data_IF_755038725313
#
_entry.id   IF_755038725313
#
_cell.length_a   1.000
_cell.length_b   1.000
_cell.length_c   1.000
_cell.angle_alpha   90.00
_cell.angle_beta   90.00
_cell.angle_gamma   90.00
#
_symmetry.space_group_name_H-M   'P 1'
#
loop_
_entity.id
_entity.type
_entity.pdbx_description
1 polymer ?
#
# COMPACT_ATOMS: atom_id res chain seq x y z
N UNK A 1 -0.06 -0.14 -26.15
CA UNK A 1 -0.22 0.88 -24.04
C UNK A 1 0.71 0.29 -23.64
N UNK A 2 1.32 0.50 -22.97
CA UNK A 2 2.03 -0.12 -21.69
C UNK A 2 1.06 -0.36 -20.41
N UNK A 3 1.62 -0.37 -19.66
CA UNK A 3 1.11 -0.64 -17.96
C UNK A 3 0.54 0.87 -17.45
N UNK A 4 -0.78 0.73 -16.88
CA UNK A 4 -1.29 1.61 -16.36
C UNK A 4 -1.32 1.88 -15.17
N UNK A 5 -0.21 3.11 -14.49
CA UNK A 5 -0.38 3.23 -13.06
C UNK A 5 -1.22 4.29 -12.46
N UNK A 6 -1.43 3.85 -11.39
CA UNK A 6 -2.35 4.70 -10.58
C UNK A 6 -1.61 4.80 -8.84
N UNK A 7 -1.24 6.28 -8.98
CA UNK A 7 -0.43 6.74 -7.78
C UNK A 7 -1.38 7.20 -7.09
N UNK A 8 -0.95 6.91 -5.47
CA UNK A 8 -2.11 7.24 -4.26
C UNK A 8 -0.69 8.01 -3.52
N UNK A 9 -1.33 9.16 -2.76
CA UNK A 9 -0.72 9.31 -1.88
C UNK A 9 -0.83 8.61 -0.47
N UNK A 10 0.50 8.80 0.12
CA UNK A 10 1.07 7.65 1.21
C UNK A 10 0.39 8.15 2.40
N UNK A 11 0.26 9.25 2.54
CA UNK A 11 -0.24 9.69 3.81
C UNK A 11 -1.86 9.54 3.93
N UNK A 12 -2.72 8.76 2.86
CA UNK A 12 -4.07 8.52 3.37
C UNK A 12 -4.20 7.31 3.73
N UNK A 13 -5.53 7.53 4.50
CA UNK A 13 -5.77 6.39 5.19
C UNK A 13 -6.27 4.95 5.02
N UNK A 14 -6.06 4.05 5.37
CA UNK A 14 -6.23 2.42 4.45
C UNK A 14 -7.40 2.23 3.94
N UNK A 15 -8.64 3.24 4.50
CA UNK A 15 -10.16 2.65 3.45
C UNK A 15 -9.34 3.67 2.52
N UNK A 16 -8.98 4.63 2.06
CA UNK A 16 -8.89 5.51 1.07
C UNK A 16 -7.70 4.22 -0.03
N UNK A 17 -6.31 4.06 0.43
CA UNK A 17 -5.55 3.54 -0.20
C UNK A 17 -6.86 2.06 -0.76
N UNK A 18 -7.79 1.39 -0.02
CA UNK A 18 -8.22 -0.01 -0.31
C UNK A 18 -9.06 0.33 -1.41
N UNK A 19 -9.93 1.40 -1.26
CA UNK A 19 -10.85 1.74 -1.86
C UNK A 19 -10.54 2.49 -3.42
N UNK A 20 -8.93 2.86 -3.78
CA UNK A 20 -8.34 2.86 -4.75
C UNK A 20 -7.67 1.41 -5.56
N UNK A 21 -7.05 0.37 -5.20
CA UNK A 21 -6.97 -0.98 -5.29
C UNK A 21 -7.94 -1.12 -6.08
N UNK A 22 -8.98 -1.98 -5.34
CA UNK A 22 -10.43 -2.17 -5.48
C UNK A 22 -10.78 -1.43 -6.84
N UNK A 23 -10.81 0.36 -7.19
CA UNK A 23 -11.47 0.74 -8.15
C UNK A 23 -10.40 0.36 -9.61
N UNK A 24 -9.06 0.12 -9.38
CA UNK A 24 -8.28 -0.08 -10.22
C UNK A 24 -8.10 -1.21 -10.52
N UNK A 25 -8.77 -2.50 -9.88
CA UNK A 25 -8.39 -3.67 -10.16
C UNK A 25 -6.81 -4.26 -10.09
N UNK A 26 -6.13 -3.99 -8.90
CA UNK A 26 -5.07 -3.53 -9.05
C UNK A 26 -4.20 -4.77 -8.73
N UNK A 27 -3.39 -5.45 -9.49
CA UNK A 27 -2.50 -6.86 -9.51
C UNK A 27 -1.46 -6.73 -8.48
N UNK A 28 -0.68 -5.27 -8.94
CA UNK A 28 0.69 -5.19 -8.30
C UNK A 28 0.84 -3.92 -7.54
N UNK A 29 0.93 -3.70 -6.13
CA UNK A 29 1.04 -2.56 -5.45
C UNK A 29 3.17 -2.23 -5.01
N UNK A 30 3.11 -1.08 -5.10
CA UNK A 30 4.58 -0.65 -5.21
C UNK A 30 4.76 0.25 -4.05
N UNK A 31 5.23 -0.14 -3.12
CA UNK A 31 5.23 1.00 -1.68
C UNK A 31 7.04 0.78 -1.33
N UNK A 32 7.20 1.69 -0.85
CA UNK A 32 8.35 1.68 0.40
C UNK A 32 8.43 0.91 1.70
N UNK A 33 9.27 0.35 2.13
CA UNK A 33 9.25 0.01 3.87
C UNK A 33 8.37 1.14 4.62
N UNK A 34 9.15 2.01 4.64
CA UNK A 34 8.91 3.28 5.55
C UNK A 34 8.82 4.71 4.84
N UNK A 35 8.78 5.47 5.50
CA UNK A 35 8.95 7.05 5.02
C UNK A 35 9.06 7.84 6.24
N UNK A 36 10.84 8.97 6.39
CA UNK A 36 10.62 9.96 7.40
C UNK A 36 9.82 10.80 7.84
N UNK A 37 9.46 10.75 9.06
CA UNK A 37 8.30 11.78 9.74
C UNK A 37 8.96 12.47 11.03
N UNK A 38 9.66 13.81 10.91
CA UNK A 38 9.92 14.28 11.99
C UNK A 38 11.19 13.43 12.37
N UNK A 39 12.08 13.17 11.51
CA UNK A 39 13.10 11.98 11.87
C UNK A 39 12.70 10.77 12.46
N UNK A 40 11.75 10.24 12.55
CA UNK A 40 11.45 8.96 12.45
C UNK A 40 11.21 7.88 12.10
N UNK A 41 11.26 6.93 11.38
CA UNK A 41 10.88 6.13 10.37
C UNK A 41 9.61 5.70 10.76
N UNK A 42 8.75 5.63 9.81
CA UNK A 42 6.84 5.20 9.38
C UNK A 42 6.82 4.04 8.70
N UNK A 43 6.54 2.96 9.09
CA UNK A 43 6.06 1.79 8.36
C UNK A 43 4.96 2.08 7.46
N UNK A 44 5.23 2.01 6.39
CA UNK A 44 3.67 2.23 5.58
C UNK A 44 3.52 0.66 4.96
N UNK A 45 4.34 -0.21 5.10
CA UNK A 45 3.62 -1.91 5.03
C UNK A 45 2.57 -2.30 5.66
N UNK A 46 2.76 -1.66 7.10
CA UNK A 46 1.73 -1.99 7.82
C UNK A 46 0.17 -1.12 7.49
N UNK A 47 0.48 -0.05 6.79
CA UNK A 47 -0.36 0.48 6.08
C UNK A 47 -1.76 0.09 5.24
N UNK A 48 0.02 -0.78 4.39
CA UNK A 48 -0.47 -2.04 3.28
C UNK A 48 -1.29 -2.26 3.35
N UNK A 49 -0.93 -3.48 4.24
CA UNK A 49 -1.25 -4.81 4.65
C UNK A 49 -2.50 -4.68 5.24
N UNK A 50 -2.99 -3.37 5.98
CA UNK A 50 -3.92 -3.32 6.38
C UNK A 50 -5.45 -3.34 5.42
N UNK A 51 -4.74 -2.38 4.06
CA UNK A 51 -5.40 -1.86 3.34
C UNK A 51 -5.93 -3.90 2.09
N UNK A 52 -5.31 -4.07 2.55
CA UNK A 52 -4.74 -5.95 1.49
C UNK A 52 -5.95 -6.95 2.54
N UNK A 53 -6.40 -6.91 3.69
CA UNK A 53 -6.77 -7.30 4.47
C UNK A 53 -8.07 -7.13 4.48
N UNK A 54 -9.10 -8.45 4.23
CA UNK A 54 -10.75 -8.13 4.18
C UNK A 54 -11.16 -6.87 5.18
N UNK A 55 -11.79 -5.83 4.47
CA UNK A 55 -12.77 -4.90 5.46
C UNK A 55 -14.00 -5.39 6.08
N UNK A 56 -14.67 -4.63 6.79
CA UNK A 56 -16.18 -5.11 6.67
C UNK A 56 -17.15 -5.15 5.94
N UNK A 57 -16.74 -5.10 5.10
CA UNK A 57 -17.42 -4.54 3.42
C UNK A 57 -17.06 -6.73 3.18
N UNK A 58 -16.54 -7.08 3.69
CA UNK A 58 -15.90 -8.54 2.98
C UNK A 58 -15.72 -8.51 1.65
N UNK A 59 -15.12 -7.19 1.39
CA UNK A 59 -14.46 -7.01 0.18
C UNK A 59 -12.53 -7.68 -0.41
N UNK A 60 -12.21 -9.13 -0.20
CA UNK A 60 -10.84 -9.46 -0.34
C UNK A 60 -10.44 -8.76 -1.59
N UNK A 61 -8.85 -7.94 -1.66
CA UNK A 61 -7.96 -7.48 -2.32
C UNK A 61 -7.73 -8.18 -3.74
N UNK A 62 -7.84 -7.22 -4.89
CA UNK A 62 -7.33 -7.57 -5.94
C UNK A 62 -5.88 -8.14 -6.59
N UNK A 63 -4.78 -7.29 -5.16
CA UNK A 63 -3.73 -7.45 -5.19
C UNK A 63 -2.89 -8.77 -4.82
N UNK A 64 -2.32 -9.03 -6.01
CA UNK A 64 -1.31 -10.72 -6.20
C UNK A 64 0.16 -10.45 -5.58
N UNK A 65 0.97 -9.04 -5.59
CA UNK A 65 2.04 -9.22 -5.54
C UNK A 65 2.23 -7.67 -5.19
N UNK A 66 3.25 -7.68 -3.88
CA UNK A 66 3.56 -6.27 -3.33
C UNK A 66 5.24 -6.15 -3.70
N UNK A 67 5.64 -5.07 -4.31
CA UNK A 67 6.95 -4.98 -4.16
C UNK A 67 7.09 -3.75 -3.27
N UNK A 68 8.15 -3.78 -2.68
CA UNK A 68 8.86 -3.09 -0.98
C UNK A 68 9.91 -2.50 -1.70
N UNK A 69 10.27 -1.46 -1.43
CA UNK A 69 11.51 -0.35 -2.05
C UNK A 69 12.22 -0.37 -0.83
N UNK A 70 13.36 -0.51 -0.39
CA UNK A 70 13.92 -0.49 1.08
C UNK A 70 14.30 1.20 1.15
N UNK A 71 13.62 2.21 1.53
CA UNK A 71 14.07 3.26 1.62
C UNK A 71 14.23 3.53 3.30
N UNK A 72 14.01 2.92 4.13
CA UNK A 72 14.12 3.63 5.68
C UNK A 72 15.25 2.36 6.20
N UNK A 73 15.01 1.01 5.95
CA UNK A 73 15.61 0.28 6.58
C UNK A 73 14.96 -0.42 7.40
N UNK A 74 13.88 -0.14 7.72
CA UNK A 74 12.82 -0.65 9.26
C UNK A 74 12.18 -2.45 8.64
N UNK A 75 12.36 -2.91 9.67
CA UNK A 75 11.87 -4.20 9.95
C UNK A 75 10.39 -4.48 9.31
N UNK A 76 9.92 -5.78 8.41
CA UNK A 76 9.19 -5.89 7.82
C UNK A 76 8.12 -6.83 8.13
N UNK A 77 8.59 -7.36 9.30
CA UNK A 77 7.87 -8.29 9.54
C UNK A 77 6.19 -8.69 9.94
#
# INVERSE_FOLDING_TARGET
>A
MGTIHSVVFCGFATHALRARITDADTKLLIISDGQFRRNKPVSLKNTADKALTPGTDGATSTVEHILVVQRTGIDLS
#
